data_IF_964069542361
#
_entry.id   IF_964069542361
#
_cell.length_a   1.000
_cell.length_b   1.000
_cell.length_c   1.000
_cell.angle_alpha   90.00
_cell.angle_beta   90.00
_cell.angle_gamma   90.00
#
_symmetry.space_group_name_H-M   'P 1'
#
loop_
_entity.id
_entity.type
_entity.pdbx_description
1 polymer ?
#
# COMPACT_ATOMS: atom_id res chain seq x y z
N UNK A 1 36.76 23.60 11.09
CA UNK A 1 35.69 23.27 11.57
C UNK A 1 34.58 23.15 10.28
N UNK A 2 34.30 21.61 10.90
CA UNK A 2 33.53 21.14 8.99
C UNK A 2 31.75 20.70 9.82
N UNK A 3 30.73 21.75 9.26
CA UNK A 3 29.73 21.77 10.00
C UNK A 3 28.96 20.54 9.60
N UNK A 4 28.59 19.51 10.42
CA UNK A 4 27.93 18.09 10.16
C UNK A 4 26.73 18.61 10.14
N UNK A 5 26.33 18.50 9.23
CA UNK A 5 24.63 19.00 9.18
C UNK A 5 24.25 16.82 9.15
N UNK A 6 23.57 17.25 10.66
CA UNK A 6 22.96 16.06 11.13
C UNK A 6 21.42 16.63 11.60
N UNK A 7 20.34 16.38 10.31
CA UNK A 7 19.31 16.61 10.84
C UNK A 7 18.26 16.44 9.94
N UNK A 8 17.13 15.93 9.84
CA UNK A 8 15.85 16.03 9.02
C UNK A 8 15.54 14.64 8.21
N UNK A 9 15.88 13.43 8.84
CA UNK A 9 15.28 12.36 8.20
C UNK A 9 14.66 11.51 9.51
N UNK A 10 14.24 12.24 10.42
CA UNK A 10 13.70 11.35 11.43
C UNK A 10 12.20 11.78 11.54
N UNK A 11 11.73 12.91 10.79
CA UNK A 11 10.31 13.45 11.39
C UNK A 11 8.87 12.81 10.46
N UNK A 12 9.77 12.17 9.20
CA UNK A 12 8.50 11.65 8.73
C UNK A 12 8.01 10.23 9.16
N UNK A 13 8.81 9.57 9.87
CA UNK A 13 8.52 8.23 10.55
C UNK A 13 7.64 8.45 12.23
N UNK A 14 7.70 10.14 12.66
CA UNK A 14 6.89 10.26 14.07
C UNK A 14 5.42 10.60 13.42
N UNK A 15 5.19 10.93 12.59
CA UNK A 15 3.34 11.16 12.47
C UNK A 15 2.77 9.58 12.00
N UNK A 16 3.36 8.64 12.35
CA UNK A 16 2.67 7.52 11.55
C UNK A 16 2.00 6.60 12.63
N UNK A 17 3.49 7.35 14.33
CA UNK A 17 3.91 6.30 15.38
C UNK A 17 2.67 6.23 16.48
N UNK A 18 1.59 7.27 16.56
CA UNK A 18 0.50 7.54 17.80
C UNK A 18 -0.81 6.59 17.54
N UNK A 19 -1.25 5.71 16.83
CA UNK A 19 -2.35 4.82 16.48
C UNK A 19 -2.11 4.01 15.57
N UNK A 20 -2.00 2.45 16.06
CA UNK A 20 -1.96 1.13 15.42
C UNK A 20 -0.03 0.24 14.92
N UNK A 21 -0.09 -0.42 16.15
CA UNK A 21 0.55 -1.76 15.65
C UNK A 21 0.20 -2.41 14.93
N UNK A 22 0.13 -1.79 13.54
CA UNK A 22 -0.28 -3.53 12.67
C UNK A 22 0.72 -3.22 12.02
N UNK A 23 1.69 -4.78 12.70
CA UNK A 23 3.11 -5.05 11.69
C UNK A 23 2.48 -4.75 10.40
N UNK A 24 3.10 -3.86 9.22
CA UNK A 24 3.58 -3.98 8.24
C UNK A 24 4.29 -5.15 7.41
N UNK A 25 3.55 -6.36 7.40
CA UNK A 25 4.67 -7.49 7.17
C UNK A 25 4.17 -7.41 5.85
N UNK A 26 4.90 -6.61 4.93
CA UNK A 26 4.94 -7.49 3.40
C UNK A 26 5.11 -8.67 3.15
N UNK A 27 4.40 -9.63 2.84
CA UNK A 27 3.89 -10.92 2.75
C UNK A 27 3.86 -11.30 1.48
N UNK A 28 4.76 -12.05 0.66
CA UNK A 28 5.18 -13.08 -0.33
C UNK A 28 3.66 -13.61 -0.82
N UNK A 29 3.07 -13.98 -1.59
CA UNK A 29 2.30 -14.83 -2.26
C UNK A 29 2.82 -15.55 -3.38
N UNK A 30 2.43 -16.62 -4.01
CA UNK A 30 2.58 -17.42 -5.33
C UNK A 30 1.27 -18.06 -5.51
N UNK A 31 1.00 -18.38 -6.17
CA UNK A 31 0.35 -19.21 -6.94
C UNK A 31 1.39 -20.44 -7.98
N UNK A 32 0.94 -21.72 -7.49
CA UNK A 32 1.81 -22.53 -8.22
C UNK A 32 1.33 -23.18 -9.79
N UNK A 33 0.05 -22.32 -9.89
CA UNK A 33 -1.05 -22.86 -11.03
C UNK A 33 -0.69 -21.93 -11.98
N UNK A 34 -0.22 -20.20 -12.09
CA UNK A 34 -0.60 -19.16 -12.58
C UNK A 34 0.76 -18.65 -12.80
N UNK A 35 1.53 -18.94 -12.13
CA UNK A 35 2.84 -18.12 -12.17
C UNK A 35 3.18 -16.96 -11.94
N UNK A 36 2.18 -16.13 -11.10
CA UNK A 36 1.47 -14.93 -10.15
C UNK A 36 2.35 -15.18 -8.90
N UNK A 37 3.37 -14.31 -8.82
CA UNK A 37 4.00 -14.06 -7.88
C UNK A 37 4.38 -12.36 -7.42
N UNK A 38 4.59 -12.74 -5.73
CA UNK A 38 4.77 -10.81 -5.41
C UNK A 38 4.65 -11.16 -4.02
N UNK A 39 4.93 -9.60 -3.79
CA UNK A 39 4.71 -9.32 -2.40
C UNK A 39 3.42 -8.51 -2.47
N UNK A 40 2.97 -8.67 -1.11
CA UNK A 40 1.80 -7.52 -0.91
C UNK A 40 1.58 -6.90 0.65
N UNK A 41 0.65 -6.29 0.95
CA UNK A 41 0.59 -5.94 2.42
C UNK A 41 -0.57 -4.82 2.63
N UNK A 42 -1.79 -5.39 3.26
CA UNK A 42 -3.25 -4.41 3.18
C UNK A 42 -3.62 -3.56 4.56
N UNK A 43 -3.24 -2.67 5.17
CA UNK A 43 -3.43 -1.79 6.31
C UNK A 43 -5.15 -1.40 6.16
N UNK A 44 -6.10 -1.73 7.18
CA UNK A 44 -6.85 -1.17 7.40
C UNK A 44 -7.26 0.66 7.73
N UNK A 45 -7.92 1.06 6.95
CA UNK A 45 -8.50 2.56 7.45
C UNK A 45 -9.25 2.77 8.51
N UNK A 46 -9.21 3.30 9.30
CA UNK A 46 -10.19 3.81 10.34
C UNK A 46 -11.28 4.65 9.97
N UNK A 47 -12.86 4.59 9.91
CA UNK A 47 -13.38 5.69 9.25
C UNK A 47 -13.47 7.25 9.46
N UNK A 48 -12.60 7.27 10.83
CA UNK A 48 -12.66 8.52 11.16
C UNK A 48 -11.37 9.06 10.95
N UNK A 49 -10.24 8.44 10.22
CA UNK A 49 -8.97 8.66 9.86
C UNK A 49 -9.17 9.14 8.36
N UNK A 50 -10.28 8.01 7.49
CA UNK A 50 -10.52 8.09 6.19
C UNK A 50 -9.91 9.02 5.23
N UNK A 51 -10.70 10.36 5.30
CA UNK A 51 -10.33 11.64 4.98
C UNK A 51 -9.14 12.01 5.16
N UNK A 52 -8.22 12.26 5.73
CA UNK A 52 -6.83 12.15 6.54
C UNK A 52 -5.75 11.32 5.51
N UNK A 53 -6.13 10.48 6.14
CA UNK A 53 -5.39 8.94 4.78
C UNK A 53 -5.66 9.24 3.31
N UNK A 54 -6.66 9.60 3.00
CA UNK A 54 -6.87 9.78 1.51
C UNK A 54 -6.22 11.03 0.97
N UNK A 55 -6.33 12.51 1.92
CA UNK A 55 -5.57 13.89 1.69
C UNK A 55 -4.24 13.38 1.72
N UNK A 56 -3.30 12.63 2.27
CA UNK A 56 -2.26 12.09 2.53
C UNK A 56 -1.52 11.15 1.05
N UNK A 57 -2.43 10.39 1.00
CA UNK A 57 -2.02 9.95 -0.31
C UNK A 57 -2.24 9.81 -1.55
N UNK A 58 -2.99 11.34 -2.13
CA UNK A 58 -3.32 11.99 -2.87
C UNK A 58 -2.05 13.16 -3.05
N UNK A 59 -1.57 13.51 -2.15
CA UNK A 59 -0.41 14.20 -2.24
C UNK A 59 0.93 13.34 -2.55
N UNK A 60 1.19 12.13 -2.30
CA UNK A 60 2.59 11.63 -2.37
C UNK A 60 2.72 11.91 -3.38
N UNK A 61 4.44 11.68 -3.57
CA UNK A 61 4.91 11.67 -4.96
C UNK A 61 4.58 10.12 -5.47
N UNK A 62 4.26 10.62 -6.76
CA UNK A 62 4.72 8.84 -7.55
C UNK A 62 3.98 9.39 -9.13
N UNK A 63 3.97 8.50 -9.69
CA UNK A 63 3.04 8.00 -11.56
C UNK A 63 1.84 7.82 -11.04
N UNK A 64 0.64 8.48 -11.52
CA UNK A 64 -0.47 8.15 -11.31
C UNK A 64 -1.20 6.73 -12.24
N UNK A 65 -1.44 5.71 -11.16
CA UNK A 65 -1.93 4.17 -12.09
C UNK A 65 -3.08 3.89 -12.17
N UNK A 66 -3.30 4.43 -13.24
CA UNK A 66 -4.81 4.39 -14.20
C UNK A 66 -5.45 2.63 -14.66
N UNK A 67 -4.80 1.43 -14.64
CA UNK A 67 -5.07 0.63 -14.86
C UNK A 67 -4.39 -0.73 -13.75
N UNK A 68 -4.96 -1.69 -13.39
CA UNK A 68 -3.87 -2.78 -12.65
C UNK A 68 -3.82 -3.63 -14.09
N UNK A 69 -2.81 -4.61 -13.92
CA UNK A 69 -2.60 -5.35 -14.36
C UNK A 69 -3.08 -7.13 -13.67
N UNK A 70 -3.70 -7.74 -14.26
CA UNK A 70 -4.32 -9.39 -13.84
C UNK A 70 -3.54 -9.37 -12.57
N UNK A 71 -2.07 -9.59 -11.95
CA UNK A 71 -1.54 -9.60 -11.30
C UNK A 71 -1.49 -9.29 -10.10
N UNK A 72 -1.31 -8.03 -10.41
CA UNK A 72 -1.86 -7.06 -9.47
C UNK A 72 -3.10 -7.11 -8.87
N UNK A 73 -3.96 -7.00 -9.26
CA UNK A 73 -5.25 -7.45 -9.08
C UNK A 73 -5.61 -8.65 -7.96
N UNK A 74 -4.44 -9.61 -8.52
CA UNK A 74 -4.92 -10.65 -7.97
C UNK A 74 -3.98 -10.27 -6.27
N UNK A 75 -2.55 -10.11 -6.29
CA UNK A 75 -2.18 -10.17 -5.25
C UNK A 75 -3.15 -8.65 -4.35
N UNK A 76 -3.50 -7.70 -4.93
CA UNK A 76 -3.92 -6.74 -4.03
C UNK A 76 -5.51 -7.77 -2.98
N UNK A 77 -6.16 -8.99 -3.97
CA UNK A 77 -7.01 -9.61 -3.38
C UNK A 77 -6.72 -11.14 -2.44
N UNK A 78 -5.08 -10.99 -2.36
CA UNK A 78 -4.68 -12.00 -1.29
C UNK A 78 -4.54 -11.10 0.01
N UNK A 79 -4.14 -9.86 -0.42
CA UNK A 79 -3.70 -8.70 1.05
C UNK A 79 -4.94 -8.70 1.59
N UNK A 80 -5.74 -7.91 0.82
CA UNK A 80 -7.34 -8.14 1.52
C UNK A 80 -7.87 -8.94 2.30
N UNK A 81 -7.90 -10.50 1.41
CA UNK A 81 -8.10 -11.53 1.72
C UNK A 81 -7.70 -12.05 3.37
N UNK A 82 -6.93 -11.44 3.58
CA UNK A 82 -6.25 -11.62 5.27
C UNK A 82 -6.95 -10.98 6.42
N UNK A 83 -8.12 -10.06 5.93
CA UNK A 83 -9.30 -9.43 6.75
C UNK A 83 -10.53 -10.13 6.65
N UNK A 84 -11.46 -9.30 6.99
CA UNK A 84 -13.27 -10.18 7.07
C UNK A 84 -13.46 -9.09 6.67
N UNK A 85 -13.00 -8.35 5.36
CA UNK A 85 -13.52 -7.34 4.51
C UNK A 85 -15.17 -6.97 4.23
N UNK A 86 -15.49 -5.75 4.48
CA UNK A 86 -16.94 -5.62 4.27
C UNK A 86 -17.19 -4.17 3.17
N UNK A 87 -18.47 -4.16 2.48
CA UNK A 87 -18.59 -2.68 1.93
C UNK A 87 -18.50 -1.22 2.60
N UNK A 88 -17.75 -0.98 2.16
CA UNK A 88 -17.60 1.02 2.63
C UNK A 88 -16.46 0.64 2.86
N UNK A 89 -15.61 -0.21 3.83
CA UNK A 89 -14.42 -0.44 4.36
C UNK A 89 -13.28 -0.24 3.24
N UNK A 90 -12.22 1.04 3.61
CA UNK A 90 -11.10 1.23 2.90
C UNK A 90 -9.94 0.93 3.45
N UNK A 91 -8.91 0.72 2.90
CA UNK A 91 -7.56 -0.09 2.81
C UNK A 91 -6.21 0.52 2.14
N UNK A 92 -5.29 0.78 2.26
CA UNK A 92 -4.14 1.18 2.14
C UNK A 92 -3.56 -0.20 1.15
N UNK A 93 -3.06 -0.43 0.37
CA UNK A 93 -2.39 -1.75 0.03
C UNK A 93 -0.79 -1.76 -0.96
N UNK A 94 -0.27 -2.29 -0.67
CA UNK A 94 1.30 -1.88 -1.09
C UNK A 94 1.54 -3.39 -1.29
N UNK A 95 2.13 -3.25 -3.05
CA UNK A 95 2.39 -4.44 -3.98
C UNK A 95 4.11 -3.94 -4.25
N UNK A 96 4.69 -5.23 -4.08
CA UNK A 96 5.79 -4.82 -5.04
C UNK A 96 6.07 -6.42 -5.76
N UNK A 97 7.08 -6.59 -6.28
CA UNK A 97 7.27 -7.89 -7.54
C UNK A 97 8.72 -8.39 -6.53
N UNK A 98 9.15 -7.79 -6.02
CA UNK A 98 10.24 -8.43 -4.89
C UNK A 98 10.93 -7.28 -4.42
N UNK A 99 11.15 -7.70 -3.48
CA UNK A 99 11.65 -6.49 -1.78
C UNK A 99 12.92 -5.58 -2.06
N UNK A 100 13.22 -5.88 -3.72
CA UNK A 100 14.46 -5.19 -4.15
C UNK A 100 13.84 -4.67 -5.69
N UNK A 101 12.76 -4.29 -5.42
CA UNK A 101 11.86 -3.52 -7.00
C UNK A 101 12.70 -2.34 -6.84
N UNK A 102 12.55 -1.91 -7.83
CA UNK A 102 13.12 -0.40 -8.08
C UNK A 102 11.53 0.60 -9.04
N UNK A 103 10.54 -0.29 -8.72
CA UNK A 103 8.73 -0.18 -8.68
C UNK A 103 8.32 -0.41 -7.78
N UNK A 104 7.40 0.16 -7.06
CA UNK A 104 6.36 -0.49 -6.11
C UNK A 104 4.97 0.14 -6.30
N UNK A 105 3.82 -0.26 -5.69
CA UNK A 105 2.15 0.62 -6.36
C UNK A 105 1.74 0.38 -5.24
N UNK A 106 1.06 1.83 -4.43
CA UNK A 106 0.53 1.41 -3.77
C UNK A 106 -1.08 1.93 -4.10
N UNK A 107 -2.33 1.59 -3.60
CA UNK A 107 -3.57 1.79 -3.72
C UNK A 107 -4.68 1.79 -2.42
N UNK A 108 -4.82 3.23 -2.78
CA UNK A 108 -5.83 3.35 -1.75
C UNK A 108 -7.18 2.58 -2.44
N UNK A 109 -7.91 1.65 -1.62
CA UNK A 109 -8.92 0.95 -2.06
C UNK A 109 -10.13 1.15 -1.14
N UNK A 110 -11.06 1.16 -1.83
CA UNK A 110 -12.80 0.88 -1.10
C UNK A 110 -13.35 -0.24 -1.38
N UNK A 111 -13.98 -1.51 -0.54
CA UNK A 111 -14.29 -2.26 -1.08
C UNK A 111 -16.05 -2.25 -1.24
N UNK A 112 -16.44 -3.03 -2.13
CA UNK A 112 -17.85 -2.82 -2.75
C UNK A 112 -18.63 -4.24 -3.35
N UNK A 113 -19.87 -4.01 -3.60
CA UNK A 113 -20.27 -5.37 -3.98
C UNK A 113 -20.64 -6.67 -3.84
N UNK A 114 -20.56 -6.17 -2.05
CA UNK A 114 -20.93 -7.17 -1.16
C UNK A 114 -18.99 -8.02 -0.94
N UNK A 115 -18.31 -7.19 -0.70
CA UNK A 115 -16.80 -7.81 -0.01
C UNK A 115 -16.26 -8.22 -1.78
N UNK A 116 -17.06 -8.22 -2.95
CA UNK A 116 -16.38 -9.30 -4.24
C UNK A 116 -15.90 -8.03 -5.46
N UNK A 117 -15.57 -7.01 -5.02
CA UNK A 117 -15.39 -6.04 -5.88
C UNK A 117 -14.84 -4.98 -4.96
N UNK A 118 -13.67 -4.13 -5.93
CA UNK A 118 -12.91 -2.59 -5.20
C UNK A 118 -13.21 -1.78 -6.53
N UNK A 119 -13.09 -0.20 -5.70
CA UNK A 119 -12.85 0.86 -6.22
C UNK A 119 -11.42 1.33 -5.59
N UNK A 120 -10.37 1.79 -6.30
CA UNK A 120 -9.17 2.50 -6.48
C UNK A 120 -8.57 3.72 -7.08
N UNK A 121 -7.53 4.10 -5.98
CA UNK A 121 -6.80 4.91 -6.84
C UNK A 121 -5.45 4.61 -6.59
N UNK A 122 -4.64 4.48 -7.48
CA UNK A 122 -3.38 4.17 -7.58
C UNK A 122 -2.05 4.69 -7.38
N UNK A 123 -1.07 4.53 -7.34
CA UNK A 123 -0.04 5.10 -7.36
C UNK A 123 1.73 4.45 -7.64
N UNK A 124 2.24 4.47 -8.45
CA UNK A 124 3.45 4.17 -8.88
C UNK A 124 4.68 4.64 -8.33
N UNK A 125 5.67 4.01 -7.32
CA UNK A 125 5.94 4.63 -6.42
C UNK A 125 7.61 3.94 -6.88
N UNK A 126 8.57 4.86 -7.07
CA UNK A 126 9.82 4.97 -7.69
C UNK A 126 11.14 4.55 -6.18
N UNK A 127 11.81 3.71 -6.25
CA UNK A 127 12.97 3.25 -5.54
C UNK A 127 14.01 4.05 -5.46
N UNK A 128 14.09 4.99 -5.37
CA UNK A 128 14.82 5.78 -6.01
C UNK A 128 16.98 5.55 -5.51
N UNK A 129 16.61 4.29 -4.95
CA UNK A 129 18.13 4.07 -4.13
C UNK A 129 18.25 2.70 -5.00
N UNK A 130 17.65 2.03 -5.53
CA UNK A 130 18.17 0.82 -5.84
C UNK A 130 18.96 1.13 -7.30
#
# INVERSE_FOLDING_TARGET
>A
MKKKIVLTVIFICSVFIAAYSQNMDLKHYMDDSSLDDGYAVAVYIPPNEESTVFDDFSKEPGRDLTKLSKSNVWLCWQALNEYDISDGESYIVLICKSLFSPESIALYVTITNNGTSFKYWGKVLKNDKL
#
